data_IF_700398739490
#
_entry.id   IF_700398739490
#
_cell.length_a   1.000
_cell.length_b   1.000
_cell.length_c   1.000
_cell.angle_alpha   90.00
_cell.angle_beta   90.00
_cell.angle_gamma   90.00
#
_symmetry.space_group_name_H-M   'P 1'
#
loop_
_entity.id
_entity.type
_entity.pdbx_description
1 polymer ?
#
# COMPACT_ATOMS: atom_id res chain seq x y z
N UNK A 1 16.61 -46.99 -24.06
CA UNK A 1 17.80 -45.94 -23.57
C UNK A 1 17.43 -44.34 -23.58
N UNK A 2 16.61 -43.97 -22.26
CA UNK A 2 15.96 -42.58 -21.96
C UNK A 2 16.60 -42.15 -20.97
N UNK A 3 17.37 -41.38 -21.62
CA UNK A 3 18.29 -40.28 -20.53
C UNK A 3 17.33 -39.25 -20.01
N UNK A 4 16.54 -38.62 -19.11
CA UNK A 4 16.20 -37.56 -18.53
C UNK A 4 15.05 -37.26 -17.72
N UNK A 5 14.90 -38.21 -16.52
CA UNK A 5 14.57 -37.73 -15.27
C UNK A 5 15.41 -36.49 -15.21
N UNK A 6 14.94 -35.16 -15.30
CA UNK A 6 15.33 -34.09 -14.94
C UNK A 6 14.96 -34.30 -13.39
N UNK A 7 15.75 -34.29 -12.88
CA UNK A 7 15.97 -33.91 -11.16
C UNK A 7 14.98 -32.68 -11.49
N UNK A 8 13.96 -32.88 -10.60
CA UNK A 8 13.14 -32.22 -9.89
C UNK A 8 13.97 -31.33 -8.91
N UNK A 9 14.65 -30.14 -9.59
CA UNK A 9 14.97 -29.25 -8.49
C UNK A 9 13.84 -28.87 -7.36
N UNK A 10 13.80 -29.54 -5.97
CA UNK A 10 13.23 -29.19 -5.10
C UNK A 10 13.36 -27.39 -4.91
N UNK A 11 12.99 -26.48 -5.46
CA UNK A 11 13.07 -25.52 -4.98
C UNK A 11 12.51 -25.06 -3.38
N UNK A 12 13.81 -25.18 -2.73
CA UNK A 12 13.71 -24.51 -1.24
C UNK A 12 13.17 -23.48 -1.93
N UNK A 13 12.10 -23.22 -0.50
CA UNK A 13 11.32 -21.69 -0.55
C UNK A 13 12.31 -20.25 -0.25
N UNK A 14 13.50 -20.12 -1.07
CA UNK A 14 14.20 -19.09 -1.07
C UNK A 14 13.30 -17.95 -0.85
N UNK A 15 13.64 -16.87 -0.49
CA UNK A 15 13.66 -15.67 -0.17
C UNK A 15 13.41 -15.36 -1.26
N UNK A 16 12.22 -15.42 -2.59
CA UNK A 16 12.68 -14.88 -3.80
C UNK A 16 12.44 -13.24 -3.47
N UNK A 17 14.13 -12.70 -3.75
CA UNK A 17 14.81 -11.42 -3.98
C UNK A 17 14.10 -10.74 -4.77
N UNK A 18 13.51 -9.81 -4.56
CA UNK A 18 12.82 -8.64 -5.70
C UNK A 18 14.48 -8.01 -6.43
N UNK A 19 14.07 -7.55 -7.47
CA UNK A 19 15.03 -7.32 -8.60
C UNK A 19 15.86 -6.30 -7.71
N UNK A 20 16.80 -6.05 -8.01
CA UNK A 20 17.24 -4.22 -6.81
C UNK A 20 16.29 -3.23 -7.72
N UNK A 21 15.84 -2.26 -6.41
CA UNK A 21 15.32 -1.34 -7.07
C UNK A 21 13.69 -1.64 -6.63
N UNK A 22 13.64 -2.76 -6.54
CA UNK A 22 12.33 -3.21 -6.98
C UNK A 22 11.60 -3.43 -5.24
N UNK A 23 10.64 -2.81 -4.49
CA UNK A 23 10.02 -2.86 -3.38
C UNK A 23 8.58 -3.45 -3.31
N UNK A 24 8.20 -4.43 -2.48
CA UNK A 24 6.96 -5.03 -2.33
C UNK A 24 6.36 -4.62 -0.90
N UNK A 25 5.19 -4.07 -0.92
CA UNK A 25 4.55 -3.88 -0.18
C UNK A 25 3.10 -4.37 -0.10
N UNK A 26 2.43 -5.22 1.05
CA UNK A 26 1.40 -5.57 1.27
C UNK A 26 0.32 -4.23 2.11
N UNK A 27 -1.00 -4.07 1.73
CA UNK A 27 -1.75 -3.06 2.48
C UNK A 27 -2.88 -4.31 2.73
N UNK A 28 -3.05 -4.58 4.20
CA UNK A 28 -3.77 -5.92 4.83
C UNK A 28 -5.18 -4.54 4.62
N UNK A 29 -6.13 -5.96 4.38
CA UNK A 29 -7.86 -5.16 4.01
C UNK A 29 -8.05 -5.16 5.53
N UNK A 30 -8.60 -3.81 5.43
CA UNK A 30 -9.20 -3.02 6.45
C UNK A 30 -8.30 -1.90 7.09
N UNK A 31 -6.80 -2.22 6.32
CA UNK A 31 -5.90 -1.78 6.97
C UNK A 31 -5.15 0.09 5.69
N UNK A 32 -4.07 0.01 6.72
CA UNK A 32 -3.52 0.97 5.89
C UNK A 32 -1.80 1.25 5.75
N UNK A 33 -1.38 1.82 4.38
CA UNK A 33 0.57 1.66 4.52
C UNK A 33 0.80 3.44 3.94
N UNK A 34 1.69 3.52 4.61
CA UNK A 34 2.31 5.11 4.21
C UNK A 34 3.82 4.25 3.99
N UNK A 35 4.13 5.19 2.29
CA UNK A 35 5.06 5.05 1.51
C UNK A 35 5.44 6.39 1.08
N UNK A 36 6.91 6.73 1.48
CA UNK A 36 7.67 7.78 0.48
C UNK A 36 8.03 7.15 -0.80
N UNK A 37 7.81 8.04 -2.14
CA UNK A 37 8.13 8.09 -2.93
C UNK A 37 9.03 9.18 -3.63
N UNK A 38 10.33 8.80 -4.49
CA UNK A 38 10.95 9.94 -5.23
C UNK A 38 10.62 10.29 -6.53
N UNK A 39 11.01 11.50 -6.98
CA UNK A 39 10.72 11.73 -8.48
C UNK A 39 10.91 10.74 -9.29
N UNK A 40 10.16 10.01 -10.08
CA UNK A 40 9.89 9.06 -11.56
C UNK A 40 10.22 7.79 -10.59
N UNK A 41 9.91 7.63 -9.61
CA UNK A 41 9.27 6.15 -8.58
C UNK A 41 8.11 6.09 -9.66
N UNK A 42 8.02 4.88 -9.99
CA UNK A 42 6.99 4.23 -10.44
C UNK A 42 5.79 3.22 -8.88
N UNK A 43 5.12 3.19 -9.39
CA UNK A 43 4.47 2.51 -8.24
C UNK A 43 3.30 1.80 -9.05
N UNK A 44 2.78 0.10 -9.15
CA UNK A 44 2.04 -0.27 -9.17
C UNK A 44 1.00 -0.91 -8.41
N UNK A 45 0.01 -0.74 -8.40
CA UNK A 45 -1.27 -1.31 -7.03
C UNK A 45 -2.01 -1.91 -8.12
N UNK A 46 -1.72 -3.14 -6.99
CA UNK A 46 -2.92 -4.37 -7.88
C UNK A 46 -3.71 -4.91 -6.93
N UNK A 47 -5.38 -5.13 -7.16
CA UNK A 47 -6.20 -5.41 -6.38
C UNK A 47 -6.26 -7.28 -6.43
N UNK A 48 -5.62 -8.36 -5.82
CA UNK A 48 -5.40 -9.51 -5.71
C UNK A 48 -6.24 -10.36 -5.56
N UNK A 49 -7.58 -9.91 -5.20
CA UNK A 49 -8.79 -10.78 -5.55
C UNK A 49 -10.00 -10.23 -6.09
N UNK A 50 -9.76 -9.21 -6.43
CA UNK A 50 -11.02 -8.30 -6.99
C UNK A 50 -12.03 -7.89 -6.28
N UNK A 51 -13.02 -6.57 -6.75
CA UNK A 51 -13.57 -5.55 -5.72
C UNK A 51 -13.10 -4.81 -4.94
N UNK A 52 -11.23 -4.78 -4.16
CA UNK A 52 -11.08 -4.36 -3.16
C UNK A 52 -10.94 -3.15 -3.80
N UNK A 53 -11.57 -1.83 -3.27
CA UNK A 53 -11.27 -0.45 -3.85
C UNK A 53 -9.24 0.28 -2.92
N UNK A 54 -9.04 0.87 -2.87
CA UNK A 54 -7.76 1.75 -2.55
C UNK A 54 -8.26 2.84 -2.77
N UNK A 55 -8.08 3.41 -1.16
CA UNK A 55 -8.18 4.71 -0.68
C UNK A 55 -6.66 5.47 -0.66
N UNK A 56 -6.50 6.42 -1.04
CA UNK A 56 -5.31 7.31 -1.76
C UNK A 56 -5.31 8.49 -1.00
N UNK A 57 -4.32 9.07 -0.11
CA UNK A 57 -3.91 10.19 -0.08
C UNK A 57 -2.56 10.93 -0.25
N UNK A 58 -2.35 11.57 -1.34
CA UNK A 58 -0.92 12.16 -1.69
C UNK A 58 -0.17 13.22 -0.70
N UNK A 59 0.42 13.56 -0.31
CA UNK A 59 1.07 14.65 0.41
C UNK A 59 2.52 14.76 -0.43
N UNK A 60 2.39 16.63 -0.21
CA UNK A 60 4.17 16.89 -0.97
C UNK A 60 5.09 16.68 -0.48
N UNK A 61 6.25 17.21 -0.26
CA UNK A 61 7.30 17.71 0.78
C UNK A 61 7.40 18.03 1.78
N UNK A 62 6.06 19.46 1.46
CA UNK A 62 5.58 20.19 2.75
C UNK A 62 4.66 19.47 3.08
N UNK A 63 4.34 18.61 3.20
CA UNK A 63 3.06 17.99 4.08
C UNK A 63 1.68 18.22 3.55
N UNK A 64 1.34 19.36 2.57
CA UNK A 64 0.50 19.52 1.78
C UNK A 64 -0.16 18.38 1.26
N UNK A 65 -1.71 18.04 0.81
CA UNK A 65 -2.04 17.40 -0.10
C UNK A 65 -2.16 17.61 -1.51
N UNK A 66 -2.20 16.78 -2.10
CA UNK A 66 -1.27 16.87 -3.63
C UNK A 66 -1.84 15.36 -4.28
N UNK A 67 -2.56 15.07 -4.86
CA UNK A 67 -2.98 13.84 -5.32
C UNK A 67 -2.32 13.76 -6.64
N UNK A 68 -2.51 15.37 -7.31
CA UNK A 68 -1.77 15.40 -8.82
C UNK A 68 -0.64 15.18 -8.79
N UNK A 69 -0.01 14.63 -8.11
CA UNK A 69 1.80 14.37 -7.97
C UNK A 69 1.95 12.88 -8.87
N UNK A 70 0.71 11.82 -8.25
CA UNK A 70 0.90 10.30 -8.68
C UNK A 70 -0.13 10.44 -10.11
N UNK A 71 -0.44 12.07 -10.38
CA UNK A 71 -1.31 12.23 -11.60
C UNK A 71 -3.02 12.01 -11.24
N UNK A 72 -3.53 11.22 -10.15
CA UNK A 72 -4.90 11.56 -9.54
C UNK A 72 -5.86 12.46 -9.00
N UNK A 73 -7.17 12.56 -9.45
CA UNK A 73 -7.79 13.56 -8.56
C UNK A 73 -8.43 13.20 -7.51
N UNK A 74 -8.10 14.32 -6.13
CA UNK A 74 -8.50 14.68 -4.71
C UNK A 74 -10.52 14.71 -5.37
N UNK A 75 -10.89 13.93 -4.94
CA UNK A 75 -12.47 14.17 -4.91
C UNK A 75 -13.20 13.68 -3.45
N UNK A 76 -12.72 12.70 -3.00
CA UNK A 76 -13.59 11.68 -1.89
C UNK A 76 -13.04 12.10 -0.46
N UNK A 77 -13.77 11.91 0.30
CA UNK A 77 -13.20 12.50 1.65
C UNK A 77 -12.54 10.70 1.96
N UNK A 78 -11.59 10.75 2.93
CA UNK A 78 -10.54 9.87 3.28
C UNK A 78 -11.05 9.01 4.68
N UNK A 79 -12.28 8.51 4.31
CA UNK A 79 -13.16 8.03 5.16
C UNK A 79 -12.37 6.99 5.96
N UNK A 80 -12.20 5.86 5.16
CA UNK A 80 -10.98 4.39 5.90
C UNK A 80 -10.23 5.24 6.71
N UNK A 81 -9.36 5.64 5.97
CA UNK A 81 -7.94 6.21 6.25
C UNK A 81 -8.51 6.96 8.04
N UNK A 82 -9.27 7.79 7.88
CA UNK A 82 -9.62 8.84 9.06
C UNK A 82 -10.33 7.58 10.25
N UNK A 83 -11.05 6.68 9.49
CA UNK A 83 -11.79 5.55 11.07
C UNK A 83 -10.46 5.09 11.54
N UNK A 84 -9.33 4.58 10.58
CA UNK A 84 -8.25 4.00 11.23
C UNK A 84 -7.71 4.75 12.44
N UNK A 85 -7.19 5.69 11.71
CA UNK A 85 -6.22 7.02 12.74
C UNK A 85 -7.18 7.51 13.81
N UNK A 86 -9.19 7.47 13.96
CA UNK A 86 -9.52 7.60 15.16
C UNK A 86 -9.69 6.19 16.10
N UNK A 87 -8.96 5.01 15.47
CA UNK A 87 -9.40 3.60 16.93
C UNK A 87 -8.71 3.95 17.74
N UNK A 88 -9.34 3.44 19.07
CA UNK A 88 -8.07 3.32 19.89
C UNK A 88 -7.14 2.66 20.51
N UNK A 89 -6.51 1.46 19.28
CA UNK A 89 -5.53 0.67 19.43
C UNK A 89 -4.29 1.31 19.24
N UNK A 90 -3.42 0.27 19.67
CA UNK A 90 -1.80 0.82 19.38
C UNK A 90 -1.40 0.87 18.17
N UNK A 91 -2.17 0.38 17.00
CA UNK A 91 -1.72 0.31 16.06
C UNK A 91 -2.06 1.70 15.28
N UNK A 92 -3.05 2.47 15.93
CA UNK A 92 -3.71 3.79 15.36
C UNK A 92 -3.21 4.65 15.98
N UNK A 93 -2.85 4.59 17.10
CA UNK A 93 -1.36 5.54 17.88
C UNK A 93 -0.64 5.69 17.17
N UNK A 94 0.14 4.33 16.68
CA UNK A 94 1.49 4.24 16.21
C UNK A 94 1.59 4.93 14.38
N UNK A 95 0.12 4.70 14.18
CA UNK A 95 0.34 5.29 12.81
C UNK A 95 -0.01 7.09 12.95
N UNK A 96 -0.94 7.37 13.91
CA UNK A 96 -1.36 9.16 13.97
C UNK A 96 0.36 9.60 14.26
N UNK A 97 1.11 8.78 15.35
CA UNK A 97 2.41 9.71 15.79
C UNK A 97 3.39 9.61 14.43
N UNK A 98 3.52 8.47 13.74
CA UNK A 98 3.98 8.48 12.65
C UNK A 98 3.48 9.90 11.59
N UNK A 99 2.44 9.71 11.48
CA UNK A 99 2.04 11.06 10.82
C UNK A 99 2.21 12.43 10.58
N UNK A 100 2.30 12.51 12.16
CA UNK A 100 2.25 13.37 12.86
C UNK A 100 3.74 14.17 13.04
N UNK A 101 4.86 13.37 12.95
CA UNK A 101 6.45 13.11 13.02
C UNK A 101 6.72 13.91 11.61
N UNK A 102 5.48 13.51 10.68
CA UNK A 102 6.10 13.95 9.41
C UNK A 102 5.26 15.42 8.82
N UNK A 103 4.20 15.66 9.84
CA UNK A 103 3.70 17.08 9.68
C UNK A 103 2.35 16.79 8.75
N UNK A 104 2.21 15.46 8.84
CA UNK A 104 0.66 15.10 7.61
C UNK A 104 -0.53 15.17 7.99
N UNK A 105 -1.23 16.06 7.82
CA UNK A 105 -2.45 16.32 8.23
C UNK A 105 -3.47 15.95 7.45
N UNK A 106 -3.96 14.74 8.05
CA UNK A 106 -4.86 13.98 7.20
C UNK A 106 -6.69 14.46 7.10
N UNK A 107 -6.60 15.12 8.23
CA UNK A 107 -8.05 15.80 8.63
C UNK A 107 -8.48 16.79 7.74
N UNK A 108 -7.28 17.23 6.71
CA UNK A 108 -7.72 18.18 5.69
C UNK A 108 -7.44 17.77 3.95
N UNK A 109 -7.47 16.50 4.04
CA UNK A 109 -7.20 15.84 2.79
C UNK A 109 -7.81 15.29 2.39
N UNK A 110 -7.94 15.13 0.88
CA UNK A 110 -9.02 14.54 0.12
C UNK A 110 -8.46 13.18 -0.60
N UNK A 111 -9.00 12.20 -0.79
CA UNK A 111 -8.23 11.02 -1.07
C UNK A 111 -8.84 10.97 -2.61
N UNK A 112 -8.26 9.81 -3.42
CA UNK A 112 -8.55 9.64 -5.06
C UNK A 112 -8.68 7.64 -4.41
N UNK A 113 -10.23 7.71 -5.31
CA UNK A 113 -10.82 5.85 -5.20
C UNK A 113 -9.77 5.60 -6.32
N UNK A 114 -9.58 4.29 -6.29
CA UNK A 114 -8.85 3.41 -7.21
C UNK A 114 -9.52 2.48 -7.30
N UNK A 115 -9.73 1.13 -8.06
CA UNK A 115 -10.69 0.34 -8.23
C UNK A 115 -12.49 0.73 -7.63
N UNK A 116 -13.11 -0.60 -8.47
CA UNK A 116 -14.55 0.01 -7.56
C UNK A 116 -15.01 -1.67 -7.85
N UNK A 117 -16.52 -1.79 -6.84
CA UNK A 117 -17.15 -2.73 -6.73
C UNK A 117 -17.31 -4.55 -7.58
N UNK A 118 -16.58 -3.56 -8.75
CA UNK A 118 -16.73 -4.52 -10.19
C UNK A 118 -15.20 -5.17 -10.73
N UNK A 119 -14.18 -4.44 -10.17
CA UNK A 119 -12.62 -4.60 -10.58
C UNK A 119 -12.58 -6.08 -10.35
N UNK A 120 -11.88 -6.58 -11.45
CA UNK A 120 -11.24 -8.14 -11.55
C UNK A 120 -10.09 -8.45 -11.33
N UNK A 121 -9.83 -9.34 -10.13
CA UNK A 121 -9.06 -10.58 -9.80
C UNK A 121 -7.57 -10.07 -10.40
N UNK A 122 -6.92 -9.46 -10.03
CA UNK A 122 -5.66 -9.07 -10.71
C UNK A 122 -5.41 -7.49 -11.24
N UNK A 123 -6.35 -6.61 -11.20
CA UNK A 123 -6.79 -5.54 -12.14
C UNK A 123 -5.93 -4.69 -11.13
N UNK A 124 -5.03 -3.47 -12.02
CA UNK A 124 -3.44 -3.09 -12.05
C UNK A 124 -4.02 -1.53 -12.21
N UNK A 125 -2.96 -0.73 -11.73
CA UNK A 125 -2.98 0.77 -11.54
C UNK A 125 -1.78 1.27 -11.40
N UNK A 126 -1.34 2.06 -12.63
CA UNK A 126 0.64 2.03 -12.67
C UNK A 126 0.26 3.45 -12.44
N UNK A 127 1.11 3.87 -11.66
CA UNK A 127 1.28 5.66 -11.62
C UNK A 127 2.92 5.97 -11.43
N UNK A 128 2.98 6.99 -12.24
CA UNK A 128 4.50 7.12 -11.32
C UNK A 128 4.12 8.94 -10.78
N UNK A 129 5.44 9.13 -10.05
CA UNK A 129 5.67 10.06 -8.88
C UNK A 129 6.36 11.17 -9.53
N UNK A 130 5.81 12.35 -10.05
CA UNK A 130 6.14 13.84 -10.48
C UNK A 130 7.06 14.22 -10.05
N UNK A 131 7.13 14.36 -8.03
CA UNK A 131 7.42 14.86 -7.58
C UNK A 131 8.14 14.11 -6.31
N UNK A 132 8.81 14.19 -5.29
CA UNK A 132 9.21 13.42 -3.84
C UNK A 132 7.55 13.55 -2.89
N UNK A 133 7.05 12.78 -2.65
CA UNK A 133 5.98 12.31 -2.13
C UNK A 133 5.53 11.13 -0.96
N UNK A 134 4.72 11.76 -0.01
CA UNK A 134 4.69 10.91 0.77
C UNK A 134 3.00 10.07 0.69
N UNK A 135 2.76 8.83 0.16
CA UNK A 135 1.32 8.41 0.02
C UNK A 135 1.16 7.48 1.05
N UNK A 136 -0.37 7.44 1.55
CA UNK A 136 -1.37 6.33 2.32
C UNK A 136 -1.94 5.81 0.96
N UNK A 137 -1.89 4.76 1.73
CA UNK A 137 -2.85 4.00 0.57
C UNK A 137 -3.36 2.95 1.72
N UNK A 138 -4.83 2.63 1.61
CA UNK A 138 -5.53 1.90 2.38
C UNK A 138 -6.74 1.29 1.92
N UNK A 139 -7.12 0.09 1.92
CA UNK A 139 -7.80 -0.96 1.44
C UNK A 139 -9.07 -1.29 2.58
N UNK A 140 -9.99 -0.35 2.33
CA UNK A 140 -11.24 0.12 2.61
C UNK A 140 -12.19 -1.27 2.76
N UNK A 141 -13.02 -1.53 3.99
CA UNK A 141 -14.18 -2.71 3.84
C UNK A 141 -15.08 -2.07 3.09
N UNK A 142 -15.95 -2.79 2.13
CA UNK A 142 -17.17 -2.85 1.50
C UNK A 142 -18.41 -2.82 2.31
N UNK A 143 -19.20 -2.39 2.14
CA UNK A 143 -20.44 -2.46 2.78
C UNK A 143 -20.76 -3.92 2.49
N UNK A 144 -21.17 -3.99 4.14
CA UNK A 144 -21.48 -5.97 4.07
C UNK A 144 -23.40 -5.78 3.72
N UNK A 145 -23.21 -6.71 2.78
CA UNK A 145 -25.08 -6.76 2.54
C UNK A 145 -25.20 -8.29 3.31
N UNK A 146 -26.81 -7.86 3.61
CA UNK A 146 -27.22 -9.28 5.04
C UNK A 146 -26.85 -10.59 3.90
N UNK A 147 -26.60 -10.45 3.03
CA UNK A 147 -26.37 -12.17 1.75
C UNK A 147 -25.11 -12.16 1.05
N UNK A 148 -24.03 -11.71 1.56
CA UNK A 148 -22.96 -10.98 1.02
C UNK A 148 -21.80 -10.51 2.22
N UNK A 149 -20.84 -11.85 1.91
CA UNK A 149 -19.58 -11.57 2.96
C UNK A 149 -18.97 -10.86 2.19
N UNK A 150 -18.57 -9.49 2.30
CA UNK A 150 -17.60 -9.20 1.37
C UNK A 150 -16.54 -8.08 2.60
N UNK A 151 -15.89 -9.14 3.12
CA UNK A 151 -14.53 -9.10 3.98
C UNK A 151 -13.77 -7.98 2.83
N UNK A 152 -12.75 -6.68 3.68
CA UNK A 152 -11.76 -6.47 3.03
C UNK A 152 -10.59 -7.30 2.49
N UNK A 153 -10.23 -7.47 1.14
CA UNK A 153 -8.92 -7.96 0.55
C UNK A 153 -7.60 -7.20 0.82
N UNK A 154 -6.29 -8.00 0.63
CA UNK A 154 -5.18 -7.57 0.58
C UNK A 154 -5.02 -6.81 -0.56
N UNK A 155 -4.40 -5.58 -0.93
CA UNK A 155 -4.00 -5.17 -1.64
C UNK A 155 -2.21 -5.42 -2.02
N UNK A 156 -1.78 -5.52 -3.36
CA UNK A 156 -0.47 -5.68 -3.35
C UNK A 156 0.10 -4.22 -4.33
N UNK A 157 1.32 -3.79 -3.29
CA UNK A 157 1.67 -2.56 -3.94
C UNK A 157 3.57 -3.00 -3.97
N UNK A 158 4.00 -2.64 -5.46
CA UNK A 158 5.13 -2.66 -6.14
C UNK A 158 5.33 -1.49 -6.57
N UNK A 159 6.72 -1.38 -6.03
CA UNK A 159 7.58 -0.16 -5.89
C UNK A 159 8.80 -0.35 -6.82
N UNK A 160 8.84 0.10 -7.98
CA UNK A 160 10.33 0.74 -9.05
C UNK A 160 11.01 1.58 -8.43
N UNK A 161 11.63 1.96 -8.10
CA UNK A 161 12.84 2.87 -7.70
C UNK A 161 13.90 3.51 -8.51
N UNK A 162 13.71 5.01 -9.17
CA UNK A 162 14.47 5.24 -10.03
C UNK A 162 16.01 5.27 -9.50
N UNK A 163 16.48 5.87 -8.26
CA UNK A 163 17.48 5.99 -7.66
C UNK A 163 17.50 4.21 -6.65
N UNK A 164 17.77 3.41 -6.92
CA UNK A 164 17.73 2.04 -5.71
C UNK A 164 18.79 2.71 -4.92
N UNK A 165 18.59 2.84 -3.60
CA UNK A 165 19.32 3.18 -2.35
C UNK A 165 20.32 2.08 -2.72
N UNK A 166 21.73 2.33 -2.69
CA UNK A 166 23.01 1.46 -2.53
C UNK A 166 22.78 1.32 -0.77
N UNK A 167 22.15 -0.39 -0.34
CA UNK A 167 22.19 -0.28 1.02
C UNK A 167 23.85 -0.39 1.42
N UNK A 168 23.78 1.02 2.33
CA UNK A 168 25.08 1.16 2.95
C UNK A 168 24.31 0.68 4.27
N UNK A 169 24.65 -0.48 5.10
CA UNK A 169 24.51 -1.56 6.25
C UNK A 169 22.93 -1.47 6.94
N UNK A 170 22.01 -0.26 6.81
CA UNK A 170 20.66 -1.48 7.41
C UNK A 170 19.22 -0.85 6.37
N UNK A 171 18.92 -2.40 6.13
CA UNK A 171 17.38 -2.02 5.02
C UNK A 171 16.56 -0.96 5.74
N UNK A 172 16.72 0.51 5.00
CA UNK A 172 15.54 1.21 5.57
C UNK A 172 13.51 0.45 5.22
N UNK A 173 13.87 -0.40 6.12
CA UNK A 173 12.44 -1.44 5.97
C UNK A 173 11.80 -0.26 6.34
N UNK A 174 10.51 -0.10 5.64
CA UNK A 174 9.51 1.00 5.82
C UNK A 174 8.49 0.65 7.08
N UNK A 175 8.75 0.77 7.90
CA UNK A 175 7.64 0.29 9.25
C UNK A 175 6.20 -0.32 8.89
N UNK A 176 6.01 -0.94 8.86
CA UNK A 176 4.23 -1.51 8.29
C UNK A 176 4.02 -0.66 9.46
N UNK A 177 2.99 0.63 8.90
CA UNK A 177 2.10 1.39 9.64
C UNK A 177 1.14 1.08 10.40
N UNK A 178 0.41 0.36 9.97
CA UNK A 178 -0.69 -0.64 10.84
C UNK A 178 -0.94 -2.07 9.99
N UNK A 179 -0.66 -3.43 10.33
CA UNK A 179 -1.07 -4.08 10.39
C UNK A 179 -2.26 -5.12 11.55
N UNK A 180 -3.57 -4.77 10.97
CA UNK A 180 -4.54 -5.56 12.14
C UNK A 180 -4.81 -6.64 12.46
N UNK A 181 -3.82 -7.52 11.67
CA UNK A 181 -3.38 -8.94 12.31
C UNK A 181 -2.28 -9.41 12.80
N UNK A 182 -0.94 -7.79 13.42
CA UNK A 182 -0.39 -8.00 14.64
C UNK A 182 -1.21 -8.41 15.97
N UNK A 183 -2.01 -7.72 15.54
CA UNK A 183 -2.74 -7.65 17.23
C UNK A 183 -3.21 -8.96 17.92
N UNK A 184 -3.32 -10.33 16.97
CA UNK A 184 -3.84 -11.11 17.21
C UNK A 184 -2.81 -12.19 17.78
N UNK A 185 -1.81 -12.10 17.70
CA UNK A 185 -0.65 -12.84 18.35
C UNK A 185 0.34 -12.96 19.22
N UNK A 186 -0.04 -11.57 20.45
CA UNK A 186 1.45 -11.30 20.87
C UNK A 186 0.14 -11.76 22.15
#
# INVERSE_FOLDING_TARGET
MDKNLTSMDIRNPGLRSLPPGVERYLVKGGGLSVISLDPDDKIEIIDTEGKQKCEIIVFNKDGKPDCSLLGLKEKDDPKNIKKILSDKNESAFQAASVLKKRNLDVGKAKASILFSENSEAGEKVNLVSKDKCTCIFSAPGNAMKVDEQNPPTDLLLMVKRTKPQKYKDKPNIPEPLVDPLNEIFV
#
